data_IF_211897269828
#
_entry.id   IF_211897269828
#
_cell.length_a   1.000
_cell.length_b   1.000
_cell.length_c   1.000
_cell.angle_alpha   90.00
_cell.angle_beta   90.00
_cell.angle_gamma   90.00
#
_symmetry.space_group_name_H-M   'P 1'
#
loop_
_entity.id
_entity.type
_entity.pdbx_description
1 polymer ?
#
# COMPACT_ATOMS: atom_id res chain seq x y z
N UNK A 1 -2.43 -6.53 7.10
CA UNK A 1 -1.80 -7.56 7.44
C UNK A 1 -2.27 -8.94 7.57
N UNK A 2 -1.22 -9.64 7.43
CA UNK A 2 -1.86 -10.90 7.03
C UNK A 2 -1.08 -11.51 8.25
N UNK A 3 -1.67 -12.79 9.01
CA UNK A 3 -1.09 -13.33 9.86
C UNK A 3 -1.31 -14.40 9.60
N UNK A 4 -0.42 -15.33 9.38
CA UNK A 4 0.09 -16.59 8.41
C UNK A 4 0.22 -17.97 9.80
N UNK A 5 -0.97 -18.99 9.61
CA UNK A 5 -1.09 -19.79 10.65
C UNK A 5 0.02 -20.79 9.73
N UNK A 6 1.18 -21.20 10.46
CA UNK A 6 2.18 -22.17 9.36
C UNK A 6 2.19 -23.91 10.08
N UNK A 7 1.53 -24.04 10.64
CA UNK A 7 0.97 -25.40 10.84
C UNK A 7 -0.40 -26.46 10.52
N UNK A 8 -0.18 -27.39 9.44
CA UNK A 8 -0.91 -28.34 9.22
C UNK A 8 -1.25 -29.50 10.06
N UNK A 9 -0.83 -29.83 11.11
CA UNK A 9 -1.02 -30.81 12.16
C UNK A 9 -2.55 -30.91 12.42
N UNK A 10 -3.06 -31.65 12.26
CA UNK A 10 -4.28 -32.23 13.50
C UNK A 10 -3.94 -32.00 14.66
N UNK A 11 -4.98 -31.28 15.88
CA UNK A 11 -4.66 -30.69 17.30
C UNK A 11 -3.28 -29.97 16.90
N UNK A 12 -2.81 -29.29 16.15
CA UNK A 12 -2.18 -27.75 16.52
C UNK A 12 -2.44 -27.04 17.53
N UNK A 13 -1.62 -26.44 18.26
CA UNK A 13 -2.01 -25.48 18.74
C UNK A 13 -1.92 -23.94 17.98
N UNK A 14 -1.60 -23.86 16.49
CA UNK A 14 -1.38 -22.76 16.23
C UNK A 14 -2.43 -21.86 16.01
N UNK A 15 -3.62 -22.30 15.60
CA UNK A 15 -4.81 -20.92 15.67
C UNK A 15 -5.18 -20.68 17.30
N UNK A 16 -4.96 -21.89 18.76
CA UNK A 16 -4.87 -20.56 19.49
C UNK A 16 -3.99 -19.46 19.92
N UNK A 17 -3.11 -19.81 19.37
CA UNK A 17 -1.80 -18.92 19.81
C UNK A 17 -1.92 -17.73 18.65
N UNK A 18 -2.76 -17.73 17.40
CA UNK A 18 -2.93 -16.50 16.87
C UNK A 18 -4.00 -15.66 17.22
N UNK A 19 -4.72 -16.36 17.86
CA UNK A 19 -5.98 -15.74 18.30
C UNK A 19 -5.61 -14.62 19.21
N UNK A 20 -4.48 -15.53 19.93
CA UNK A 20 -4.13 -14.92 21.98
C UNK A 20 -3.35 -13.67 20.54
N UNK A 21 -2.52 -13.60 19.81
CA UNK A 21 -1.98 -12.67 19.46
C UNK A 21 -2.78 -11.46 18.81
N UNK A 22 -4.01 -11.90 17.88
CA UNK A 22 -4.84 -10.77 17.36
C UNK A 22 -5.85 -10.24 18.81
N UNK A 23 -6.22 -10.89 19.45
CA UNK A 23 -6.69 -10.33 21.10
C UNK A 23 -6.06 -9.38 21.56
N UNK A 24 -4.52 -9.71 21.92
CA UNK A 24 -3.42 -8.98 22.72
C UNK A 24 -3.20 -7.44 21.66
N UNK A 25 -3.29 -7.26 20.46
CA UNK A 25 -2.78 -6.28 19.52
C UNK A 25 -3.45 -5.75 18.69
N UNK A 26 -5.35 -6.28 19.31
CA UNK A 26 -6.59 -5.48 18.65
C UNK A 26 -6.64 -4.00 18.53
N UNK A 27 -6.71 -3.76 19.87
CA UNK A 27 -6.82 -2.08 20.11
C UNK A 27 -5.84 -1.67 19.79
N UNK A 28 -4.39 -2.06 19.35
CA UNK A 28 -3.56 -0.87 17.96
C UNK A 28 -3.94 -1.31 17.17
N UNK A 29 -4.10 -2.10 16.42
CA UNK A 29 -4.59 -2.35 14.84
C UNK A 29 -5.47 -1.70 14.76
N UNK A 30 -7.03 -1.40 15.66
CA UNK A 30 -7.74 -0.47 15.39
C UNK A 30 -7.53 0.64 15.16
N UNK A 31 -6.95 0.92 16.61
CA UNK A 31 -5.97 2.70 16.33
C UNK A 31 -5.64 3.13 15.05
N UNK A 32 -4.41 2.00 14.68
CA UNK A 32 -3.54 2.11 13.53
C UNK A 32 -4.15 2.00 12.12
N UNK A 33 -5.37 1.75 12.24
CA UNK A 33 -6.22 1.62 10.96
C UNK A 33 -5.74 0.47 10.08
N UNK A 34 -5.29 -0.85 11.03
CA UNK A 34 -4.87 -2.22 10.58
C UNK A 34 -6.24 -3.18 10.11
N UNK A 35 -5.98 -3.60 9.11
CA UNK A 35 -6.96 -4.38 8.68
C UNK A 35 -6.19 -5.81 8.99
N UNK A 36 -6.36 -6.88 10.08
CA UNK A 36 -6.06 -8.10 10.36
C UNK A 36 -6.61 -9.46 9.14
N UNK A 37 -5.63 -9.79 8.77
CA UNK A 37 -6.36 -11.18 8.09
C UNK A 37 -5.49 -12.10 8.59
N UNK A 38 -6.06 -13.37 8.29
CA UNK A 38 -5.76 -14.41 9.03
C UNK A 38 -5.68 -15.64 7.96
N UNK A 39 -4.19 -16.13 7.56
CA UNK A 39 -4.21 -17.22 6.78
C UNK A 39 -3.84 -18.42 7.21
N UNK A 40 -4.60 -19.46 7.58
CA UNK A 40 -4.52 -20.64 7.84
C UNK A 40 -3.77 -21.59 6.97
N UNK A 41 -2.66 -22.14 6.78
CA UNK A 41 -2.19 -22.88 5.81
C UNK A 41 -3.07 -24.07 5.52
N UNK A 42 -3.33 -24.91 6.55
CA UNK A 42 -4.39 -26.07 6.99
C UNK A 42 -5.26 -25.81 6.26
N UNK A 43 -5.87 -24.82 6.12
CA UNK A 43 -7.46 -24.30 5.59
C UNK A 43 -7.28 -23.88 4.21
N UNK A 44 -6.26 -23.57 4.17
CA UNK A 44 -6.19 -23.07 2.25
C UNK A 44 -5.57 -24.51 1.64
N UNK A 45 -4.93 -25.20 2.56
CA UNK A 45 -4.98 -26.52 1.82
C UNK A 45 -3.74 -26.44 0.17
N UNK A 46 -2.86 -25.52 0.35
CA UNK A 46 -2.35 -25.42 -0.53
C UNK A 46 -1.39 -26.99 -1.17
N UNK A 47 -1.74 -27.62 -2.88
CA UNK A 47 -0.91 -28.73 -2.83
C UNK A 47 0.42 -28.67 -2.70
N UNK A 48 1.00 -29.75 -2.68
CA UNK A 48 2.87 -29.79 -2.60
C UNK A 48 2.83 -29.02 -4.36
N UNK A 49 4.04 -27.87 -4.19
CA UNK A 49 4.03 -27.15 -5.55
C UNK A 49 3.68 -27.33 -6.65
N UNK A 50 3.25 -26.88 -7.54
CA UNK A 50 2.68 -27.92 -8.43
C UNK A 50 2.13 -27.06 -9.84
N UNK A 51 3.18 -25.54 -9.55
CA UNK A 51 3.01 -24.80 -10.62
C UNK A 51 4.10 -25.08 -11.59
N UNK A 52 3.79 -25.06 -13.26
CA UNK A 52 5.06 -25.99 -13.56
C UNK A 52 5.69 -24.37 -14.65
N UNK A 53 5.44 -23.08 -14.22
CA UNK A 53 6.20 -22.34 -14.19
C UNK A 53 7.18 -21.63 -12.90
N UNK A 54 8.90 -20.99 -13.22
CA UNK A 54 8.96 -20.90 -12.02
C UNK A 54 8.16 -19.23 -11.53
N UNK A 55 7.79 -19.36 -10.27
CA UNK A 55 6.97 -18.16 -9.34
C UNK A 55 7.92 -17.09 -10.01
N UNK A 56 8.80 -16.17 -10.14
CA UNK A 56 9.33 -14.81 -10.15
C UNK A 56 8.80 -15.02 -11.58
N UNK A 57 8.53 -15.88 -12.55
CA UNK A 57 7.52 -15.19 -13.67
C UNK A 57 6.37 -14.19 -12.85
N UNK A 58 5.51 -14.77 -12.30
CA UNK A 58 4.34 -14.35 -11.74
C UNK A 58 3.30 -14.68 -12.60
N UNK A 59 3.25 -15.61 -13.28
CA UNK A 59 2.79 -16.66 -14.54
C UNK A 59 1.80 -17.73 -13.53
N UNK A 60 0.88 -17.60 -13.33
CA UNK A 60 0.19 -19.25 -12.02
C UNK A 60 -1.28 -20.03 -13.23
N UNK A 61 -0.56 -20.62 -13.39
CA UNK A 61 -2.15 -21.50 -14.07
C UNK A 61 -2.93 -21.99 -13.87
N UNK A 62 -2.43 -22.28 -12.06
CA UNK A 62 -3.53 -22.90 -11.10
C UNK A 62 -4.72 -21.67 -10.37
N UNK A 63 -5.67 -21.85 -9.89
CA UNK A 63 -6.71 -21.06 -8.81
C UNK A 63 -5.99 -20.83 -7.62
N UNK A 64 -5.58 -22.10 -7.21
CA UNK A 64 -5.36 -22.23 -5.74
C UNK A 64 -3.89 -21.31 -5.61
N UNK A 65 -3.18 -21.16 -6.65
CA UNK A 65 -1.93 -20.23 -6.64
C UNK A 65 -2.09 -19.14 -6.97
N UNK A 66 -3.20 -18.11 -7.70
CA UNK A 66 -3.69 -16.72 -8.13
C UNK A 66 -4.74 -16.79 -6.40
N UNK A 67 -5.18 -17.59 -6.49
CA UNK A 67 -6.29 -16.84 -5.10
C UNK A 67 -5.18 -17.13 -3.74
N UNK A 68 -4.00 -17.40 -3.77
CA UNK A 68 -2.88 -16.98 -2.61
C UNK A 68 -2.20 -15.79 -3.02
N UNK A 69 -1.86 -16.13 -4.44
CA UNK A 69 -0.92 -14.34 -5.03
C UNK A 69 -2.13 -13.11 -4.53
N UNK A 70 -2.79 -13.44 -4.77
CA UNK A 70 -4.08 -11.79 -4.27
C UNK A 70 -4.00 -11.74 -3.26
N UNK A 71 -4.09 -12.74 -2.17
CA UNK A 71 -4.67 -12.14 -0.70
C UNK A 71 -2.82 -11.80 -0.25
N UNK A 72 -2.00 -12.75 -0.62
CA UNK A 72 -0.34 -12.15 -0.22
C UNK A 72 -0.09 -10.87 -0.76
N UNK A 73 -0.18 -10.58 -2.13
CA UNK A 73 -0.09 -9.22 -2.82
C UNK A 73 -1.24 -7.89 -1.80
N UNK A 74 -2.51 -8.31 -1.60
CA UNK A 74 -2.91 -7.36 -1.07
C UNK A 74 -2.57 -7.08 0.25
N UNK A 75 -1.62 -7.69 0.95
CA UNK A 75 -0.76 -7.90 2.69
C UNK A 75 0.30 -6.47 2.28
N UNK A 76 0.38 -5.79 3.25
CA UNK A 76 1.16 -4.40 3.65
C UNK A 76 2.78 -5.22 4.19
N UNK A 77 1.95 -6.40 5.34
CA UNK A 77 3.32 -6.81 6.39
C UNK A 77 2.50 -8.43 7.01
N UNK A 78 3.09 -9.20 6.89
CA UNK A 78 3.49 -10.30 8.07
C UNK A 78 3.28 -10.62 8.71
N UNK A 79 2.84 -11.27 10.23
CA UNK A 79 2.68 -12.06 10.95
C UNK A 79 3.06 -13.52 10.65
N UNK A 80 4.04 -14.06 11.24
CA UNK A 80 4.31 -15.87 10.76
C UNK A 80 3.88 -16.47 12.44
N UNK A 81 2.73 -17.21 12.18
CA UNK A 81 2.48 -18.07 13.57
C UNK A 81 3.01 -19.41 13.18
N UNK A 82 4.39 -19.71 13.88
CA UNK A 82 5.23 -20.80 13.15
C UNK A 82 5.77 -22.01 14.85
N UNK A 83 4.96 -23.00 14.34
CA UNK A 83 5.81 -24.21 15.15
C UNK A 83 7.10 -24.65 14.78
N UNK A 84 8.21 -25.47 15.64
CA UNK A 84 9.16 -25.95 15.33
C UNK A 84 8.95 -26.93 14.95
N UNK A 85 8.96 -27.78 14.10
CA UNK A 85 9.38 -29.40 13.39
C UNK A 85 11.19 -29.81 13.09
N UNK A 86 11.36 -31.16 13.93
CA UNK A 86 12.42 -31.52 13.52
C UNK A 86 13.06 -30.50 13.15
N UNK A 87 13.57 -29.29 14.42
CA UNK A 87 14.82 -28.34 14.36
C UNK A 87 14.68 -27.02 13.45
N UNK A 88 13.53 -26.98 12.59
CA UNK A 88 13.05 -26.06 11.58
C UNK A 88 11.80 -26.23 11.09
N UNK A 89 11.76 -25.10 10.25
CA UNK A 89 10.59 -24.08 9.55
C UNK A 89 9.34 -25.54 9.10
N UNK A 90 8.32 -25.47 9.30
CA UNK A 90 7.07 -26.83 8.97
C UNK A 90 7.48 -26.78 7.76
N UNK A 91 7.29 -27.72 6.68
CA UNK A 91 7.79 -27.76 5.23
C UNK A 91 5.94 -26.72 4.59
N UNK A 92 4.77 -26.77 5.33
CA UNK A 92 3.64 -26.17 4.77
C UNK A 92 3.88 -24.94 4.88
N UNK A 93 4.64 -24.09 5.55
CA UNK A 93 5.24 -22.75 5.38
C UNK A 93 6.37 -22.40 4.58
N UNK A 94 7.27 -23.45 4.02
CA UNK A 94 7.81 -23.24 3.21
C UNK A 94 7.41 -23.19 1.73
N UNK A 95 6.28 -24.67 1.50
CA UNK A 95 5.82 -24.63 0.54
C UNK A 95 4.72 -23.38 0.40
N UNK A 96 4.13 -23.04 1.18
CA UNK A 96 3.07 -21.40 0.84
C UNK A 96 4.31 -20.69 0.40
N UNK A 97 5.85 -20.31 0.96
CA UNK A 97 6.15 -19.50 0.24
C UNK A 97 6.93 -19.65 -1.24
N UNK A 98 7.26 -21.02 -1.59
CA UNK A 98 7.55 -21.11 -2.83
C UNK A 98 6.59 -21.11 -3.81
N UNK A 99 5.21 -21.08 -3.64
CA UNK A 99 4.07 -20.99 -4.62
C UNK A 99 4.33 -19.24 -5.37
N UNK A 100 4.94 -18.45 -4.63
CA UNK A 100 5.30 -17.01 -4.79
C UNK A 100 6.13 -16.62 -4.75
N UNK A 101 6.58 -15.45 -5.13
CA UNK A 101 7.91 -14.35 -5.32
C UNK A 101 7.62 -13.29 -5.07
N UNK A 102 7.41 -13.05 -6.15
CA UNK A 102 6.96 -10.93 -6.42
C UNK A 102 6.39 -10.79 -5.04
N UNK A 103 5.51 -10.87 -4.82
CA UNK A 103 4.01 -10.23 -3.65
C UNK A 103 4.98 -10.33 -2.44
N UNK A 104 5.97 -11.11 -1.84
CA UNK A 104 6.65 -10.81 -0.81
C UNK A 104 7.16 -9.65 -0.45
N UNK A 105 8.04 -9.18 -1.60
CA UNK A 105 9.05 -8.55 -1.99
C UNK A 105 8.76 -6.56 -1.13
N UNK A 106 9.86 -6.48 -0.30
CA UNK A 106 9.41 -5.04 0.06
C UNK A 106 8.70 -5.30 1.43
N UNK A 107 8.10 -5.67 1.95
CA UNK A 107 7.20 -6.26 2.92
C UNK A 107 8.09 -6.57 4.47
N UNK A 108 7.44 -6.32 5.46
CA UNK A 108 8.00 -7.10 6.46
C UNK A 108 7.39 -7.79 7.06
N UNK A 109 8.50 -9.17 7.80
CA UNK A 109 7.76 -10.17 8.28
C UNK A 109 8.40 -9.99 9.71
N UNK A 110 7.11 -10.19 10.86
CA UNK A 110 7.92 -10.50 12.07
C UNK A 110 7.34 -12.30 12.83
N UNK A 111 7.47 -12.52 13.55
CA UNK A 111 7.68 -14.08 14.32
C UNK A 111 6.55 -14.20 15.33
N UNK A 112 5.80 -14.96 15.75
CA UNK A 112 5.41 -15.42 16.40
C UNK A 112 5.62 -17.23 16.72
N UNK A 113 6.53 -17.44 16.99
CA UNK A 113 7.35 -18.99 17.08
C UNK A 113 6.95 -19.86 18.24
N UNK A 114 6.57 -21.02 18.44
CA UNK A 114 6.12 -21.80 19.28
C UNK A 114 6.96 -22.79 19.21
N UNK A 115 7.34 -23.92 20.58
CA UNK A 115 7.83 -24.99 20.60
C UNK A 115 8.18 -25.58 21.98
N UNK A 116 8.85 -26.81 22.08
CA UNK A 116 9.31 -26.93 23.40
C UNK A 116 10.67 -26.52 23.84
N UNK A 117 11.57 -27.25 23.66
CA UNK A 117 13.42 -26.53 24.01
C UNK A 117 13.68 -25.36 23.08
N UNK A 118 13.29 -25.18 22.09
CA UNK A 118 13.56 -23.24 21.82
C UNK A 118 13.16 -22.62 21.84
N UNK A 119 11.91 -22.56 21.95
CA UNK A 119 10.32 -22.17 22.23
C UNK A 119 10.20 -21.46 20.58
N UNK A 120 10.61 -22.74 19.97
CA UNK A 120 10.40 -22.27 17.87
C UNK A 120 11.19 -21.55 17.38
N UNK A 121 12.66 -20.92 18.04
CA UNK A 121 13.24 -20.14 17.58
C UNK A 121 13.90 -20.70 16.36
N UNK A 122 14.83 -21.78 16.08
CA UNK A 122 15.16 -22.44 15.07
C UNK A 122 14.40 -22.48 13.96
N UNK A 123 13.18 -22.88 13.95
CA UNK A 123 12.15 -22.43 12.52
C UNK A 123 12.37 -21.09 11.96
N UNK A 124 12.78 -20.08 13.11
CA UNK A 124 12.46 -18.32 12.71
C UNK A 124 14.15 -18.35 11.91
N UNK A 125 15.09 -19.20 12.69
CA UNK A 125 16.39 -18.75 12.30
C UNK A 125 16.13 -19.39 10.39
N UNK A 126 15.73 -21.04 10.16
CA UNK A 126 15.49 -21.03 8.87
C UNK A 126 14.56 -20.17 8.25
N UNK A 127 13.51 -19.73 8.72
CA UNK A 127 12.28 -19.20 7.40
C UNK A 127 13.09 -18.08 7.38
N UNK A 128 14.18 -17.51 8.12
CA UNK A 128 14.71 -15.51 7.73
C UNK A 128 15.64 -16.25 6.76
N UNK A 129 16.16 -17.35 6.11
CA UNK A 129 17.10 -17.68 4.72
C UNK A 129 16.08 -17.57 3.87
N UNK A 130 14.90 -18.19 3.99
CA UNK A 130 14.08 -18.06 2.78
C UNK A 130 13.00 -16.48 2.86
N UNK A 131 12.89 -16.02 3.46
CA UNK A 131 11.92 -14.67 3.42
C UNK A 131 13.09 -13.51 3.47
N UNK A 132 14.01 -13.77 3.41
CA UNK A 132 15.33 -12.68 3.08
C UNK A 132 15.49 -12.83 1.65
N UNK A 133 15.37 -13.67 0.93
CA UNK A 133 15.64 -14.39 -0.69
C UNK A 133 14.32 -13.77 -1.14
N UNK A 134 13.25 -13.90 -0.51
CA UNK A 134 11.83 -13.63 -1.21
C UNK A 134 11.80 -12.04 -0.81
N UNK A 135 12.98 -11.16 -0.57
CA UNK A 135 13.09 -9.57 -0.53
C UNK A 135 12.28 -9.30 0.84
N UNK A 136 11.77 -9.69 1.88
CA UNK A 136 11.09 -9.86 2.77
C UNK A 136 11.96 -8.91 4.07
N UNK A 137 11.58 -7.79 4.99
CA UNK A 137 12.21 -7.04 5.61
C UNK A 137 11.63 -8.01 7.23
N UNK A 138 12.33 -9.06 7.34
CA UNK A 138 12.46 -9.74 9.42
C UNK A 138 12.72 -8.34 10.06
N UNK A 139 11.65 -7.96 11.24
CA UNK A 139 11.97 -7.47 12.21
C UNK A 139 12.83 -8.36 13.29
N UNK A 140 13.17 -7.15 14.00
CA UNK A 140 14.00 -7.55 15.17
C UNK A 140 12.88 -7.92 16.53
N UNK A 141 12.44 -7.48 16.84
CA UNK A 141 10.81 -7.58 17.78
C UNK A 141 10.06 -9.18 17.05
N UNK A 142 10.54 -10.02 17.98
CA UNK A 142 9.72 -11.55 17.97
C UNK A 142 8.66 -11.93 19.80
N UNK A 143 7.73 -12.99 19.26
CA UNK A 143 7.57 -13.53 20.51
C UNK A 143 7.89 -14.71 20.07
N UNK A 144 8.92 -15.57 21.39
CA UNK A 144 9.21 -17.11 21.43
C UNK A 144 8.19 -17.93 22.52
N UNK A 145 7.17 -18.42 22.27
CA UNK A 145 6.54 -19.11 23.45
C UNK A 145 6.96 -20.88 23.76
N UNK A 146 7.46 -20.97 24.54
CA UNK A 146 7.51 -22.42 25.03
C UNK A 146 6.52 -22.98 25.62
N UNK A 147 5.73 -23.72 25.12
CA UNK A 147 4.57 -24.55 25.02
C UNK A 147 4.04 -24.98 26.87
N UNK A 148 5.51 -25.16 27.56
CA UNK A 148 5.19 -25.97 28.61
C UNK A 148 5.16 -24.51 30.16
N UNK A 149 5.64 -23.68 29.37
CA UNK A 149 5.54 -22.56 30.92
C UNK A 149 4.04 -21.51 29.80
N UNK A 150 3.88 -21.37 28.44
CA UNK A 150 3.06 -20.44 28.18
C UNK A 150 1.83 -20.89 27.67
N UNK A 151 1.01 -22.42 27.71
CA UNK A 151 0.08 -22.94 27.53
C UNK A 151 -0.79 -23.68 28.29
N UNK A 152 -1.56 -23.95 28.38
CA UNK A 152 -2.43 -24.86 29.29
C UNK A 152 -3.99 -25.48 28.54
N UNK A 153 -4.27 -26.58 28.84
CA UNK A 153 -5.84 -26.86 28.21
C UNK A 153 -5.85 -26.38 26.62
N UNK A 154 -4.71 -26.53 26.23
CA UNK A 154 -4.48 -25.80 24.20
C UNK A 154 -4.36 -24.34 24.27
N UNK A 155 -4.71 -23.35 25.23
CA UNK A 155 -5.01 -22.17 25.26
C UNK A 155 -3.55 -21.36 25.84
N UNK A 156 -3.24 -20.39 25.19
CA UNK A 156 -2.16 -19.35 25.88
C UNK A 156 -2.91 -18.72 27.28
N UNK A 157 -1.83 -19.03 28.20
CA UNK A 157 -2.11 -18.38 29.37
C UNK A 157 -2.26 -16.81 29.36
N UNK A 158 -2.52 -16.52 30.31
CA UNK A 158 -2.60 -14.65 30.60
C UNK A 158 -1.76 -14.71 30.94
N UNK A 159 -1.39 -13.31 30.45
CA UNK A 159 0.30 -12.53 30.92
C UNK A 159 0.50 -11.16 30.31
N UNK A 160 0.15 -9.93 31.03
CA UNK A 160 1.13 -8.50 30.65
C UNK A 160 1.91 -8.97 29.67
N UNK A 161 2.96 -9.14 30.27
CA UNK A 161 4.48 -8.90 29.55
C UNK A 161 3.88 -9.77 28.39
N UNK A 162 3.40 -11.09 27.87
CA UNK A 162 3.07 -11.45 27.07
C UNK A 162 2.80 -10.68 25.74
N UNK A 163 1.05 -10.40 26.68
CA UNK A 163 0.84 -9.08 25.38
C UNK A 163 1.76 -7.80 25.15
N UNK A 164 2.39 -7.45 25.95
CA UNK A 164 3.02 -6.57 25.59
C UNK A 164 4.15 -7.03 24.68
N UNK A 165 4.59 -7.79 24.48
CA UNK A 165 5.62 -8.58 23.45
C UNK A 165 5.05 -8.36 22.06
N UNK A 166 3.86 -9.40 22.24
CA UNK A 166 2.80 -9.08 21.14
C UNK A 166 2.84 -7.53 20.35
N UNK A 167 1.82 -6.98 20.90
CA UNK A 167 2.07 -5.05 20.44
C UNK A 167 3.42 -4.80 20.33
N UNK A 168 4.23 -4.79 20.83
CA UNK A 168 6.02 -4.94 20.19
C UNK A 168 6.03 -5.24 19.17
N UNK A 169 5.91 -6.60 18.79
CA UNK A 169 5.78 -7.19 17.15
C UNK A 169 5.28 -6.03 16.41
N UNK A 170 3.94 -5.85 16.59
CA UNK A 170 2.75 -5.15 15.92
C UNK A 170 3.29 -4.12 15.80
N UNK A 171 3.67 -3.00 16.38
CA UNK A 171 4.69 -1.48 16.42
C UNK A 171 5.82 -1.14 15.78
N UNK A 172 6.85 -2.13 15.91
CA UNK A 172 7.84 -2.52 14.97
C UNK A 172 7.25 -2.92 13.64
N UNK A 173 6.57 -4.00 13.18
CA UNK A 173 5.78 -4.47 11.87
C UNK A 173 5.27 -3.47 11.29
N UNK A 174 4.55 -2.12 11.90
CA UNK A 174 3.67 -1.45 11.34
C UNK A 174 4.35 -0.88 11.19
N UNK A 175 5.68 -0.15 11.75
CA UNK A 175 6.48 1.30 11.62
C UNK A 175 7.66 0.71 10.16
N UNK A 176 8.27 -0.39 10.23
CA UNK A 176 8.77 -0.73 9.04
C UNK A 176 8.11 -0.88 7.58
N UNK A 177 6.99 -1.14 7.99
CA UNK A 177 5.53 -1.42 6.71
C UNK A 177 5.47 -0.08 5.92
N UNK A 178 5.47 0.75 6.68
CA UNK A 178 5.29 2.10 6.41
C UNK A 178 6.83 3.27 5.89
N UNK A 179 7.44 2.32 6.19
CA UNK A 179 9.12 2.71 5.96
C UNK A 179 9.39 2.31 4.23
N UNK A 180 9.02 1.18 4.24
CA UNK A 180 9.65 0.33 2.73
C UNK A 180 8.76 0.24 2.01
N UNK A 181 7.09 1.24 2.25
CA UNK A 181 6.09 1.14 1.14
C UNK A 181 6.46 1.67 -0.27
N UNK A 182 7.15 2.28 0.32
CA UNK A 182 7.44 3.39 -1.63
C UNK A 182 8.62 2.18 -2.23
N UNK A 183 9.48 1.09 -2.11
CA UNK A 183 10.07 0.19 -2.54
C UNK A 183 9.09 -0.88 -3.02
N UNK A 184 7.88 -0.60 -2.98
CA UNK A 184 6.43 -1.80 -3.49
C UNK A 184 6.42 -1.22 -4.83
N UNK A 185 6.13 -0.18 -5.65
CA UNK A 185 5.92 0.54 -6.30
C UNK A 185 7.67 0.42 -7.19
N UNK A 186 7.36 -0.27 -8.49
CA UNK A 186 8.22 -0.48 -9.52
C UNK A 186 8.47 0.75 -10.28
N UNK A 187 9.54 1.31 -10.33
CA UNK A 187 9.42 2.85 -11.34
C UNK A 187 8.77 2.56 -12.93
N UNK A 188 8.20 3.75 -12.97
CA UNK A 188 7.31 3.91 -14.12
C UNK A 188 8.35 4.51 -15.21
N UNK A 189 8.36 4.58 -16.28
CA UNK A 189 9.29 5.12 -17.53
C UNK A 189 8.11 5.99 -16.94
N UNK A 190 9.34 7.22 -17.01
CA UNK A 190 8.83 8.95 -16.80
C UNK A 190 9.96 9.90 -17.90
N UNK A 191 9.74 11.26 -17.65
CA UNK A 191 10.53 12.35 -17.92
C UNK A 191 11.89 12.53 -17.31
N UNK A 192 11.65 11.60 -15.89
CA UNK A 192 12.93 12.02 -15.31
C UNK A 192 13.21 10.95 -14.42
N UNK A 193 14.55 10.28 -14.08
CA UNK A 193 14.61 9.38 -13.72
C UNK A 193 13.80 8.99 -12.46
N UNK A 194 13.91 7.81 -11.41
CA UNK A 194 13.21 7.14 -10.18
C UNK A 194 11.66 7.43 -10.01
N UNK A 195 10.95 7.77 -11.26
CA UNK A 195 9.35 7.89 -11.09
C UNK A 195 8.89 6.45 -10.34
N UNK A 196 7.74 6.67 -9.36
CA UNK A 196 7.18 5.82 -9.04
C UNK A 196 5.49 5.72 -9.27
N UNK A 197 4.36 5.60 -9.78
CA UNK A 197 2.94 6.32 -9.89
C UNK A 197 2.40 5.24 -8.91
N UNK A 198 1.31 5.27 -8.24
CA UNK A 198 0.60 4.77 -7.29
C UNK A 198 -1.06 5.44 -7.50
N UNK A 199 -1.53 4.74 -6.98
CA UNK A 199 -3.23 5.07 -6.53
C UNK A 199 -2.89 5.44 -5.06
N UNK A 200 -3.21 6.99 -4.83
CA UNK A 200 -3.05 7.28 -3.07
C UNK A 200 -3.94 6.31 -2.62
N UNK A 201 -3.76 6.01 -1.40
CA UNK A 201 -4.23 5.64 0.01
C UNK A 201 -3.83 6.55 1.13
N UNK A 202 -4.77 6.53 2.39
CA UNK A 202 -5.60 6.85 3.55
C UNK A 202 -3.96 7.67 3.86
N UNK A 203 -2.84 6.55 3.84
CA UNK A 203 -1.57 7.35 4.89
C UNK A 203 -0.57 8.42 3.24
N UNK A 204 -1.28 8.60 2.60
CA UNK A 204 -0.28 9.49 1.54
C UNK A 204 -1.34 11.06 1.75
N UNK A 205 -2.64 11.53 2.33
CA UNK A 205 -3.17 12.41 2.57
C UNK A 205 -2.65 13.48 3.48
N UNK A 206 -1.94 12.72 4.62
CA UNK A 206 -1.18 14.19 5.04
C UNK A 206 -0.11 15.17 4.26
N UNK A 207 0.60 14.33 3.23
CA UNK A 207 1.70 14.66 2.47
C UNK A 207 1.28 15.32 1.36
N UNK A 208 0.30 15.03 0.76
CA UNK A 208 -0.80 15.09 -0.39
C UNK A 208 -0.79 17.08 -0.24
N UNK A 209 -1.50 16.74 1.10
CA UNK A 209 -1.93 18.23 1.80
C UNK A 209 -0.64 18.94 1.47
N UNK A 210 0.31 19.04 2.11
CA UNK A 210 2.12 19.62 2.19
C UNK A 210 2.08 19.91 0.87
N UNK A 211 2.31 19.21 0.24
CA UNK A 211 2.10 18.80 -1.27
C UNK A 211 1.23 19.70 -2.17
N UNK A 212 0.03 20.18 -1.64
CA UNK A 212 -1.42 21.06 -2.21
C UNK A 212 -0.62 22.24 -1.89
N UNK A 213 -0.51 22.54 -0.59
CA UNK A 213 -0.24 23.85 -0.25
C UNK A 213 1.12 24.63 -0.67
N UNK A 214 2.26 23.78 -0.79
CA UNK A 214 3.11 24.18 -1.52
C UNK A 214 2.83 24.37 -3.05
N UNK A 215 2.25 23.61 -4.26
CA UNK A 215 1.92 24.23 -5.42
C UNK A 215 1.07 25.41 -5.42
N UNK A 216 0.38 25.36 -4.84
CA UNK A 216 -0.99 26.96 -4.46
C UNK A 216 0.11 28.34 -3.81
N UNK A 217 1.02 28.29 -3.45
CA UNK A 217 1.95 29.34 -2.94
C UNK A 217 2.06 30.17 -4.15
N UNK A 218 2.58 29.48 -5.46
CA UNK A 218 2.44 30.93 -6.21
C UNK A 218 1.39 31.53 -6.76
N UNK A 219 0.68 30.37 -6.88
CA UNK A 219 -1.17 31.12 -7.14
C UNK A 219 -1.19 32.47 -6.33
N UNK A 220 -1.49 31.91 -4.91
CA UNK A 220 -1.76 32.82 -3.86
C UNK A 220 -0.67 33.82 -3.90
N UNK A 221 0.57 34.24 -4.46
CA UNK A 221 1.51 34.81 -4.40
C UNK A 221 0.49 36.16 -5.67
N UNK A 222 0.64 35.11 -7.05
CA UNK A 222 0.51 36.21 -8.34
C UNK A 222 -1.13 36.24 -7.92
N UNK A 223 -1.77 36.02 -7.14
CA UNK A 223 -3.08 36.77 -7.15
C UNK A 223 -3.36 37.55 -5.43
N UNK A 224 -2.31 37.70 -4.70
CA UNK A 224 -2.47 38.72 -3.77
C UNK A 224 -3.39 38.54 -2.83
N UNK A 225 -3.86 36.90 -2.26
CA UNK A 225 -4.76 36.28 -1.45
C UNK A 225 -4.47 34.92 -1.14
N UNK A 226 -4.70 34.51 0.32
CA UNK A 226 -4.78 33.18 0.41
C UNK A 226 -6.06 32.37 0.84
N UNK A 227 -6.98 33.43 0.26
CA UNK A 227 -8.37 33.02 0.21
C UNK A 227 -8.70 31.91 -0.53
N UNK A 228 -7.66 30.99 -1.09
CA UNK A 228 -7.49 29.99 -2.29
C UNK A 228 -8.52 28.56 -1.42
N UNK A 229 -9.34 27.91 -2.25
CA UNK A 229 -9.90 26.83 -1.86
C UNK A 229 -8.65 25.27 -1.74
N UNK A 230 -8.15 25.37 -2.47
CA UNK A 230 -7.14 24.42 -1.87
C UNK A 230 -6.00 24.96 -0.76
N UNK A 231 -6.24 26.45 -0.43
CA UNK A 231 -5.28 26.15 0.55
C UNK A 231 -6.46 26.39 1.91
N UNK A 232 -7.31 26.17 1.66
CA UNK A 232 -8.31 26.01 2.98
C UNK A 232 -8.42 24.48 2.95
N UNK A 233 -8.53 23.85 2.03
CA UNK A 233 -9.31 22.43 1.97
C UNK A 233 -8.10 21.72 3.40
N UNK A 234 -8.98 21.47 3.89
CA UNK A 234 -8.69 19.65 5.34
C UNK A 234 -8.29 18.97 4.98
N UNK A 235 -7.69 18.30 5.82
CA UNK A 235 -7.21 16.85 5.71
C UNK A 235 -8.33 15.71 5.87
N UNK A 236 -9.37 16.49 7.10
CA UNK A 236 -10.84 15.55 6.88
C UNK A 236 -11.61 15.93 5.83
N UNK A 237 -11.44 16.78 5.08
CA UNK A 237 -12.21 17.25 3.72
C UNK A 237 -11.44 16.29 2.40
N UNK A 238 -9.98 16.41 2.45
CA UNK A 238 -9.16 16.29 1.71
C UNK A 238 -9.68 14.23 1.71
N UNK A 239 -9.46 13.71 3.05
CA UNK A 239 -10.22 11.92 2.93
C UNK A 239 -11.41 11.86 2.70
N UNK A 240 -12.32 12.52 3.09
CA UNK A 240 -13.96 12.56 2.67
C UNK A 240 -13.56 12.27 1.27
N UNK A 241 -12.83 13.65 0.29
CA UNK A 241 -13.09 13.83 -1.12
C UNK A 241 -12.71 12.41 -1.96
N UNK A 242 -11.85 11.39 -1.31
CA UNK A 242 -11.56 9.99 -1.90
C UNK A 242 -12.88 9.04 -2.33
N UNK A 243 -13.90 9.26 -1.54
CA UNK A 243 -14.66 8.09 -1.91
C UNK A 243 -15.36 8.57 -3.28
N UNK A 244 -15.46 9.73 -3.82
CA UNK A 244 -15.76 10.51 -5.12
C UNK A 244 -14.68 10.41 -6.62
N UNK A 245 -13.49 11.05 -5.65
CA UNK A 245 -12.30 11.45 -6.41
C UNK A 245 -11.60 10.42 -6.27
N UNK A 246 -10.89 9.74 -7.58
CA UNK A 246 -9.63 9.27 -7.28
C UNK A 246 -8.14 9.87 -7.70
N UNK A 247 -7.36 9.55 -6.59
CA UNK A 247 -6.05 10.42 -6.46
C UNK A 247 -5.08 9.45 -6.98
N UNK A 248 -3.85 9.87 -7.45
CA UNK A 248 -2.78 9.42 -8.19
C UNK A 248 -1.39 9.74 -7.53
N UNK A 249 -0.74 9.27 -6.68
CA UNK A 249 0.74 10.11 -6.63
C UNK A 249 1.88 9.62 -7.13
N UNK A 250 2.57 10.55 -7.60
CA UNK A 250 4.01 10.46 -7.54
C UNK A 250 5.00 11.02 -6.89
N UNK A 251 5.77 9.56 -7.08
CA UNK A 251 7.11 9.72 -5.69
C UNK A 251 8.35 9.73 -7.17
N UNK A 252 9.68 10.17 -6.26
CA UNK A 252 11.02 10.49 -7.25
C UNK A 252 11.63 9.70 -5.99
N UNK A 253 12.38 8.86 -6.52
CA UNK A 253 13.33 8.12 -5.21
C UNK A 253 12.31 8.35 -4.04
N UNK A 254 10.89 7.58 -4.09
CA UNK A 254 10.49 7.11 -2.32
C UNK A 254 9.82 8.67 -2.08
N UNK A 255 10.42 10.17 -2.47
CA UNK A 255 10.06 11.28 -1.82
C UNK A 255 8.44 11.66 -3.13
N UNK A 256 7.56 12.05 -2.31
CA UNK A 256 6.03 12.73 -3.23
C UNK A 256 6.99 14.23 -4.02
N UNK A 257 5.89 14.19 -5.11
CA UNK A 257 7.06 14.85 -5.96
C UNK A 257 5.40 15.66 -7.24
N UNK A 258 4.50 14.41 -7.36
CA UNK A 258 3.53 15.27 -7.95
C UNK A 258 2.14 14.79 -7.81
N UNK A 259 1.17 15.13 -7.91
CA UNK A 259 0.20 14.13 -7.44
C UNK A 259 -1.34 14.68 -8.34
N UNK A 260 -2.46 13.99 -8.61
CA UNK A 260 -3.37 14.32 -9.61
C UNK A 260 -4.61 13.85 -9.35
N UNK A 261 -5.99 14.23 -9.08
CA UNK A 261 -7.02 13.47 -8.74
C UNK A 261 -8.20 13.49 -10.43
N UNK A 262 -9.21 13.04 -10.12
CA UNK A 262 -9.80 12.96 -11.14
C UNK A 262 -10.96 11.66 -10.80
N UNK A 263 -12.55 12.02 -11.58
CA UNK A 263 -13.67 11.73 -11.10
C UNK A 263 -14.46 11.90 -12.34
N UNK A 264 -15.54 10.92 -12.55
CA UNK A 264 -16.63 10.83 -13.68
C UNK A 264 -17.70 11.83 -13.21
N UNK A 265 -18.14 12.39 -14.15
CA UNK A 265 -18.76 13.74 -14.15
C UNK A 265 -20.16 13.32 -15.33
N UNK A 266 -21.03 12.83 -15.09
CA UNK A 266 -21.63 11.82 -16.63
C UNK A 266 -20.86 11.70 -17.47
N UNK A 267 -20.98 12.37 -18.67
CA UNK A 267 -19.65 12.00 -19.94
C UNK A 267 -18.78 12.56 -19.64
N UNK A 268 -17.93 13.37 -18.80
CA UNK A 268 -16.89 14.29 -18.51
C UNK A 268 -16.36 13.32 -17.02
N UNK A 269 -14.72 13.60 -18.01
CA UNK A 269 -13.72 13.14 -16.79
C UNK A 269 -13.31 14.77 -16.49
N UNK A 270 -13.19 15.04 -15.07
CA UNK A 270 -12.96 15.83 -14.03
C UNK A 270 -11.50 15.43 -14.29
N UNK A 271 -10.74 16.10 -14.60
CA UNK A 271 -8.87 16.13 -13.74
C UNK A 271 -9.09 17.46 -13.22
N UNK A 272 -8.55 17.34 -11.69
CA UNK A 272 -8.32 18.47 -10.79
C UNK A 272 -7.05 18.27 -10.01
N UNK A 273 -6.65 19.02 -9.58
CA UNK A 273 -5.52 19.10 -8.43
C UNK A 273 -4.32 18.48 -9.04
N UNK A 274 -4.10 18.65 -10.37
CA UNK A 274 -2.65 18.31 -10.88
C UNK A 274 -1.61 19.28 -10.48
N UNK A 275 -0.41 18.57 -9.55
CA UNK A 275 -0.14 18.95 -8.05
C UNK A 275 1.56 18.26 -9.06
N UNK A 276 2.69 19.24 -9.22
CA UNK A 276 4.06 19.27 -9.15
C UNK A 276 4.49 20.45 -8.45
N UNK A 277 5.59 19.61 -7.36
CA UNK A 277 6.49 20.01 -6.48
C UNK A 277 7.47 21.16 -7.33
N UNK A 278 7.33 22.04 -6.36
CA UNK A 278 8.03 23.87 -6.92
C UNK A 278 9.21 23.07 -7.59
N UNK A 279 10.37 22.73 -7.25
CA UNK A 279 11.86 22.30 -7.46
C UNK A 279 11.82 21.23 -8.11
N UNK A 280 10.61 20.30 -8.38
CA UNK A 280 10.47 19.28 -9.98
C UNK A 280 10.10 19.76 -11.14
N UNK A 281 9.14 21.37 -10.99
CA UNK A 281 8.52 22.09 -12.43
C UNK A 281 9.61 22.27 -13.32
N UNK A 282 8.98 21.96 -14.57
CA UNK A 282 9.77 21.80 -15.66
C UNK A 282 10.36 20.78 -16.54
N UNK A 283 10.75 19.56 -15.36
CA UNK A 283 10.54 18.70 -15.62
C UNK A 283 10.40 17.33 -16.67
N UNK A 284 8.55 17.84 -17.16
CA UNK A 284 7.84 17.26 -17.88
C UNK A 284 6.84 16.40 -17.01
N UNK A 285 6.52 16.47 -15.42
CA UNK A 285 6.21 15.64 -14.65
C UNK A 285 4.69 15.82 -15.45
N UNK A 286 4.17 17.01 -14.90
CA UNK A 286 2.81 17.74 -15.12
C UNK A 286 2.77 17.18 -16.35
N UNK A 287 3.12 17.42 -17.85
CA UNK A 287 2.41 16.67 -18.80
C UNK A 287 2.28 15.57 -18.77
N UNK A 288 3.21 14.51 -18.10
CA UNK A 288 2.81 12.91 -18.10
C UNK A 288 2.08 12.67 -17.63
N UNK A 289 1.78 13.14 -16.25
CA UNK A 289 0.81 12.42 -15.63
C UNK A 289 -0.34 12.80 -15.84
N UNK A 290 -0.47 14.07 -16.29
CA UNK A 290 -1.72 14.50 -17.26
C UNK A 290 -2.61 13.28 -18.31
N UNK A 291 -1.32 13.19 -19.31
CA UNK A 291 -1.38 11.98 -19.70
C UNK A 291 -1.93 10.82 -19.41
N UNK A 292 -1.28 10.66 -18.45
CA UNK A 292 -1.70 9.64 -17.50
C UNK A 292 -2.63 9.18 -17.15
N UNK A 293 -3.55 10.37 -16.58
CA UNK A 293 -5.08 10.77 -15.72
C UNK A 293 -6.07 9.82 -17.01
N UNK A 294 -6.11 11.25 -18.28
CA UNK A 294 -6.35 10.61 -19.51
C UNK A 294 -6.74 9.29 -19.62
N UNK A 295 -5.52 8.99 -19.90
CA UNK A 295 -5.46 7.52 -20.21
C UNK A 295 -6.31 6.66 -18.92
N UNK A 296 -6.49 6.95 -18.16
CA UNK A 296 -8.10 6.39 -17.11
C UNK A 296 -9.22 6.62 -16.96
N UNK A 297 -9.41 7.64 -17.86
CA UNK A 297 -10.99 7.74 -17.97
C UNK A 297 -11.71 6.65 -18.53
N UNK A 298 -12.90 6.59 -17.86
CA UNK A 298 -13.74 5.09 -17.99
C UNK A 298 -14.08 5.32 -19.51
N UNK A 299 -14.32 3.83 -19.72
CA UNK A 299 -15.32 3.90 -20.88
C UNK A 299 -16.81 4.83 -21.10
N UNK A 300 -16.81 5.07 -22.30
CA UNK A 300 -17.94 6.27 -22.01
C UNK A 300 -18.09 8.04 -22.00
N UNK A 301 -16.89 8.00 -21.14
CA UNK A 301 -15.95 9.40 -21.54
C UNK A 301 -15.92 10.46 -23.21
N UNK A 302 -16.65 11.19 -23.24
CA UNK A 302 -16.57 11.97 -24.45
C UNK A 302 -15.27 13.32 -24.26
N UNK A 303 -15.51 13.59 -23.01
CA UNK A 303 -13.92 14.93 -23.43
C UNK A 303 -13.65 14.53 -21.83
N UNK A 304 -12.49 15.42 -21.48
CA UNK A 304 -12.09 15.69 -20.20
C UNK A 304 -11.95 16.86 -20.23
N UNK A 305 -12.03 17.53 -18.75
CA UNK A 305 -12.62 18.77 -18.19
C UNK A 305 -11.52 19.04 -16.76
N UNK A 306 -10.81 20.29 -16.66
CA UNK A 306 -9.92 20.99 -15.98
C UNK A 306 -10.28 22.57 -15.67
N UNK A 307 -10.02 22.75 -14.37
CA UNK A 307 -9.95 24.24 -14.23
C UNK A 307 -8.55 24.77 -13.83
N UNK A 308 -8.15 25.86 -13.83
CA UNK A 308 -7.24 26.84 -13.60
C UNK A 308 -7.37 27.75 -13.34
N UNK A 309 -6.64 28.69 -12.57
CA UNK A 309 -6.89 29.82 -12.15
C UNK A 309 -6.64 30.71 -13.62
N UNK A 310 -7.48 32.26 -14.07
CA UNK A 310 -7.15 32.75 -14.68
C UNK A 310 -6.16 33.48 -14.90
N UNK A 311 -5.21 33.61 -13.99
CA UNK A 311 -3.71 34.28 -13.94
C UNK A 311 -2.86 33.27 -14.36
N UNK A 312 -2.90 32.10 -14.40
CA UNK A 312 -2.18 30.76 -14.60
C UNK A 312 -1.62 30.51 -15.59
N UNK A 313 -0.75 31.42 -15.94
CA UNK A 313 -0.56 31.63 -17.86
C UNK A 313 0.24 30.10 -18.33
N UNK A 314 0.79 29.47 -17.16
CA UNK A 314 1.95 28.55 -16.74
C UNK A 314 0.84 27.23 -17.54
N UNK A 315 -0.22 26.91 -16.28
CA UNK A 315 -1.11 25.82 -16.66
C UNK A 315 -1.36 25.85 -17.90
N UNK A 316 -2.55 27.24 -18.28
CA UNK A 316 -3.39 27.61 -19.60
C UNK A 316 -2.30 26.80 -20.48
N UNK A 317 -0.72 27.35 -20.92
CA UNK A 317 -0.15 27.28 -21.84
C UNK A 317 0.50 25.62 -22.14
N UNK A 318 0.20 24.72 -20.59
CA UNK A 318 0.75 23.75 -20.05
C UNK A 318 -0.76 23.22 -21.14
N UNK A 319 -2.09 22.96 -20.27
CA UNK A 319 -3.18 22.52 -20.93
C UNK A 319 -3.08 22.46 -22.62
N UNK A 320 -3.19 24.17 -23.01
CA UNK A 320 -3.36 24.23 -24.65
C UNK A 320 -2.15 23.44 -25.53
N UNK A 321 -0.85 23.14 -24.80
CA UNK A 321 -0.33 22.20 -25.49
C UNK A 321 -0.87 21.00 -25.62
N UNK A 322 -1.46 20.66 -24.92
CA UNK A 322 -2.05 18.99 -24.38
C UNK A 322 -3.17 18.68 -25.14
N UNK A 323 -3.73 19.76 -25.71
CA UNK A 323 -5.01 19.76 -26.83
C UNK A 323 -6.32 20.33 -26.00
N UNK A 324 -5.78 21.10 -24.83
CA UNK A 324 -7.33 21.42 -24.31
C UNK A 324 -7.40 23.17 -24.86
N UNK A 325 -8.48 23.31 -24.89
CA UNK A 325 -9.11 24.54 -25.32
C UNK A 325 -10.34 25.13 -24.05
N UNK A 326 -10.09 26.78 -24.12
CA UNK A 326 -10.67 27.30 -23.10
C UNK A 326 -12.03 27.07 -23.30
N UNK A 327 -12.85 26.69 -22.42
CA UNK A 327 -14.57 26.76 -22.40
C UNK A 327 -15.08 27.92 -21.47
N UNK A 328 -16.05 28.58 -21.52
CA UNK A 328 -16.70 29.81 -20.94
C UNK A 328 -17.32 29.70 -19.72
N UNK A 329 -17.50 28.37 -19.42
CA UNK A 329 -18.41 27.84 -17.62
C UNK A 329 -17.20 27.91 -16.65
N UNK A 330 -16.65 28.65 -15.99
CA UNK A 330 -16.03 28.31 -14.81
C UNK A 330 -16.55 28.22 -14.00
N UNK A 331 -16.44 27.75 -12.53
CA UNK A 331 -17.24 27.66 -11.53
C UNK A 331 -17.39 28.71 -10.43
N UNK A 332 -16.14 29.60 -10.66
CA UNK A 332 -16.24 31.41 -10.33
C UNK A 332 -15.36 32.13 -11.24
N UNK A 333 -14.99 33.47 -10.90
CA UNK A 333 -14.53 33.89 -11.48
C UNK A 333 -13.40 34.36 -12.30
N UNK A 334 -12.80 33.72 -10.92
CA UNK A 334 -11.31 34.07 -11.22
C UNK A 334 -10.34 32.59 -11.35
N UNK A 335 -11.24 31.49 -12.07
CA UNK A 335 -11.19 30.42 -12.45
C UNK A 335 -11.36 30.57 -14.21
N UNK A 336 -10.93 29.63 -15.10
CA UNK A 336 -10.91 29.51 -16.66
C UNK A 336 -11.37 27.89 -16.57
N UNK A 337 -12.39 27.36 -17.52
CA UNK A 337 -12.19 25.63 -17.49
C UNK A 337 -11.61 25.44 -18.79
N UNK A 338 -11.28 24.60 -19.28
CA UNK A 338 -10.62 23.86 -20.09
C UNK A 338 -11.25 22.59 -20.36
N UNK A 339 -11.43 22.19 -21.70
CA UNK A 339 -11.65 20.79 -22.48
C UNK A 339 -11.09 20.35 -23.15
N UNK A 340 -11.14 19.16 -23.54
CA UNK A 340 -10.56 18.22 -24.73
C UNK A 340 -11.36 16.97 -24.98
N UNK A 341 -11.86 16.78 -26.21
CA UNK A 341 -12.40 15.63 -26.79
C UNK A 341 -11.63 14.28 -26.14
N UNK A 342 -12.36 13.36 -25.51
CA UNK A 342 -11.49 11.73 -25.41
C UNK A 342 -11.48 11.65 -27.05
N UNK A 343 -10.31 11.15 -27.00
CA UNK A 343 -9.60 10.20 -28.01
C UNK A 343 -10.39 8.54 -28.28
N UNK A 344 -11.70 8.60 -29.33
CA UNK A 344 -12.10 7.23 -29.37
C UNK A 344 -11.57 6.17 -28.96
#
# INVERSE_FOLDING_TARGET
MLVIVASARPGRIGPAITDWFVRATSAEAVRSGVVVDIADLAEIGLPLFDEPDHPSGGVYVHEHTRAWSRRVAAADAFVIVTPEYNYGMPAVLKNALDFLYREWAWKPVGFVSYGNTSAGTRSVQMAKQVVTTLKMMPIGATVALRLADSTQDGQVLESAERDESARGVLRELLRVARATRSLRYDDVRGPVDGLSLAVAQADDLPELLVLQRCCWVQEAIANDTLDLAPLRETLDELRASTSDWRLWCVRRHGRLVAAVRARAHGSEWLIGRLMVAPDQAGNGIGSWLLSHVEGQAPAGTTHHALFTGRRSTRNIELYTRAGYVLAGDAPDEDSVRLTKNARR
#
